data_IF_095265474198
#
_entry.id   IF_095265474198
#
_cell.length_a   1.000
_cell.length_b   1.000
_cell.length_c   1.000
_cell.angle_alpha   90.00
_cell.angle_beta   90.00
_cell.angle_gamma   90.00
#
_symmetry.space_group_name_H-M   'P 1'
#
loop_
_entity.id
_entity.type
_entity.pdbx_description
1 polymer ?
#
# COMPACT_ATOMS: atom_id res chain seq x y z
N UNK A 1 -33.23 11.26 -16.42
CA UNK A 1 -32.72 11.32 -15.58
C UNK A 1 -32.53 9.75 -14.97
N UNK A 2 -33.51 8.88 -15.28
CA UNK A 2 -33.63 7.27 -15.15
C UNK A 2 -32.21 6.83 -16.03
N UNK A 3 -31.87 7.16 -17.33
CA UNK A 3 -30.91 6.54 -18.51
C UNK A 3 -29.54 7.09 -17.45
N UNK A 4 -29.23 7.88 -17.08
CA UNK A 4 -27.49 8.25 -16.19
C UNK A 4 -27.81 7.30 -14.92
N UNK A 5 -28.81 7.05 -14.42
CA UNK A 5 -28.56 5.84 -13.38
C UNK A 5 -28.08 4.71 -13.35
N UNK A 6 -28.88 4.47 -14.21
CA UNK A 6 -28.37 2.80 -15.12
C UNK A 6 -26.65 2.86 -15.79
N UNK A 7 -26.38 4.15 -16.62
CA UNK A 7 -25.64 4.19 -17.40
C UNK A 7 -23.87 3.92 -15.17
N UNK A 8 -24.47 4.90 -14.86
CA UNK A 8 -23.46 5.12 -13.27
C UNK A 8 -23.89 3.62 -13.06
N UNK A 9 -24.48 2.67 -12.84
CA UNK A 9 -24.41 1.77 -12.14
C UNK A 9 -23.50 0.99 -12.86
N UNK A 10 -23.49 0.57 -14.06
CA UNK A 10 -22.56 -0.35 -14.92
C UNK A 10 -21.02 0.65 -15.06
N UNK A 11 -21.13 1.52 -14.49
CA UNK A 11 -19.56 2.18 -14.47
C UNK A 11 -19.22 1.92 -13.17
N UNK A 12 -20.01 2.21 -11.99
CA UNK A 12 -19.43 1.82 -10.44
C UNK A 12 -18.88 0.45 -10.31
N UNK A 13 -19.41 -0.56 -11.54
CA UNK A 13 -18.52 -1.87 -11.68
C UNK A 13 -17.23 -2.13 -12.30
N UNK A 14 -16.57 -1.11 -12.51
CA UNK A 14 -15.39 -0.74 -13.22
C UNK A 14 -14.43 0.06 -11.97
N UNK A 15 -13.25 -0.86 -11.70
CA UNK A 15 -12.37 -0.39 -10.70
C UNK A 15 -11.52 0.13 -11.42
N UNK A 16 -10.72 1.40 -10.90
CA UNK A 16 -9.17 1.45 -11.03
C UNK A 16 -8.39 0.51 -10.32
N UNK A 17 -7.47 0.10 -11.53
CA UNK A 17 -6.24 -0.80 -11.32
C UNK A 17 -5.39 -0.47 -9.74
N UNK A 18 -5.00 0.88 -9.84
CA UNK A 18 -4.26 1.24 -8.69
C UNK A 18 -4.99 1.31 -7.77
N UNK A 19 -5.82 2.08 -8.01
CA UNK A 19 -6.77 2.44 -6.22
C UNK A 19 -7.26 1.79 -5.68
N UNK A 20 -8.10 0.51 -6.29
CA UNK A 20 -9.20 -1.21 -5.98
C UNK A 20 -10.14 -0.28 -5.36
N UNK A 21 -10.72 1.17 -6.50
CA UNK A 21 -12.05 1.45 -6.04
C UNK A 21 -12.56 1.56 -7.88
N UNK A 22 -13.84 1.81 -7.58
CA UNK A 22 -14.49 1.93 -8.23
C UNK A 22 -14.78 3.66 -9.15
N UNK A 23 -14.98 3.65 -10.17
CA UNK A 23 -14.25 4.85 -10.84
C UNK A 23 -15.16 6.17 -10.73
N UNK A 24 -16.36 5.85 -10.20
CA UNK A 24 -17.70 6.51 -9.88
C UNK A 24 -17.78 6.75 -8.14
N UNK A 25 -17.58 6.38 -7.67
CA UNK A 25 -16.70 6.41 -6.27
C UNK A 25 -15.82 7.60 -6.00
N UNK A 26 -14.41 7.13 -6.67
CA UNK A 26 -13.57 8.07 -6.79
C UNK A 26 -13.89 8.85 -7.07
N UNK A 27 -15.45 9.61 -7.87
CA UNK A 27 -15.42 10.77 -8.49
C UNK A 27 -14.93 10.95 -9.52
N UNK A 28 -14.19 10.68 -10.55
CA UNK A 28 -13.50 10.39 -12.05
C UNK A 28 -14.04 10.57 -13.04
N UNK A 29 -15.65 9.65 -12.77
CA UNK A 29 -16.55 10.01 -14.04
C UNK A 29 -17.12 11.65 -13.50
N UNK A 30 -16.66 13.16 -14.59
CA UNK A 30 -17.23 14.18 -14.40
C UNK A 30 -18.47 14.11 -15.24
N UNK A 31 -18.77 13.64 -15.94
CA UNK A 31 -19.84 13.84 -16.97
C UNK A 31 -20.45 12.42 -17.71
N UNK A 32 -21.52 12.56 -17.44
CA UNK A 32 -22.00 11.48 -18.75
C UNK A 32 -23.25 12.23 -19.68
N UNK A 33 -23.12 11.93 -21.02
CA UNK A 33 -24.22 12.78 -21.65
C UNK A 33 -24.59 11.57 -22.58
N UNK A 34 -26.13 10.94 -22.30
CA UNK A 34 -26.57 10.13 -23.45
C UNK A 34 -27.80 11.09 -24.43
N UNK A 35 -27.09 10.63 -25.92
CA UNK A 35 -28.17 11.16 -26.99
C UNK A 35 -28.31 10.58 -27.44
N UNK A 36 -29.84 10.00 -28.14
CA UNK A 36 -30.21 8.70 -28.84
C UNK A 36 -29.42 7.34 -27.85
N UNK A 37 -28.73 7.15 -28.52
CA UNK A 37 -27.72 5.60 -28.72
C UNK A 37 -26.29 5.62 -28.26
N UNK A 38 -25.93 7.48 -28.31
CA UNK A 38 -24.34 7.62 -28.61
C UNK A 38 -24.22 8.37 -26.87
N UNK A 39 -23.46 7.70 -26.33
CA UNK A 39 -22.76 7.76 -24.94
C UNK A 39 -21.34 8.94 -24.61
N UNK A 40 -21.62 9.81 -24.40
CA UNK A 40 -20.16 10.93 -24.36
C UNK A 40 -19.74 10.42 -22.54
N UNK A 41 -18.87 10.35 -22.37
CA UNK A 41 -18.06 10.53 -20.81
C UNK A 41 -17.17 11.36 -20.58
N UNK A 42 -16.75 12.47 -19.81
CA UNK A 42 -16.03 13.28 -19.06
C UNK A 42 -15.59 12.71 -18.18
N UNK A 43 -14.24 11.68 -18.32
CA UNK A 43 -13.19 10.88 -17.38
C UNK A 43 -12.26 11.97 -16.93
N UNK A 44 -12.08 12.06 -15.71
CA UNK A 44 -11.23 12.82 -15.26
C UNK A 44 -9.58 11.91 -14.18
N UNK A 45 -8.43 12.09 -14.66
CA UNK A 45 -7.23 11.02 -14.35
C UNK A 45 -6.61 11.69 -13.56
N UNK A 46 -6.12 10.93 -12.49
CA UNK A 46 -5.05 11.06 -11.70
C UNK A 46 -3.93 12.19 -12.09
N UNK A 47 -3.29 11.87 -13.25
CA UNK A 47 -2.34 12.10 -13.66
C UNK A 47 -2.30 12.01 -15.30
N UNK A 48 -2.04 12.80 -16.26
CA UNK A 48 -2.20 13.41 -17.66
C UNK A 48 -1.91 12.10 -18.86
N UNK A 49 -0.81 11.09 -17.90
CA UNK A 49 -0.22 9.96 -18.74
C UNK A 49 -0.47 9.10 -17.87
N UNK A 50 -1.36 8.75 -17.70
CA UNK A 50 -1.73 7.39 -16.77
C UNK A 50 -1.87 6.39 -17.45
N UNK A 51 -0.82 5.32 -16.47
CA UNK A 51 -0.48 4.12 -17.46
C UNK A 51 -1.51 3.14 -17.62
N UNK A 52 -2.67 3.08 -17.01
CA UNK A 52 -4.11 2.89 -16.61
C UNK A 52 -5.12 3.04 -18.14
N UNK A 53 -5.09 4.07 -18.18
CA UNK A 53 -5.78 4.90 -19.15
C UNK A 53 -6.31 3.91 -20.49
N UNK A 54 -5.77 3.08 -21.03
CA UNK A 54 -6.56 2.41 -22.05
C UNK A 54 -6.79 1.21 -21.31
N UNK A 55 -6.73 0.99 -20.34
CA UNK A 55 -7.71 -0.22 -19.29
C UNK A 55 -8.80 -0.01 -19.36
N UNK A 56 -8.83 1.14 -18.43
CA UNK A 56 -9.96 1.80 -18.31
C UNK A 56 -11.01 2.57 -18.96
N UNK A 57 -10.67 3.15 -20.32
CA UNK A 57 -11.39 3.38 -21.13
C UNK A 57 -11.98 1.88 -21.87
N UNK A 58 -11.24 1.15 -21.86
CA UNK A 58 -11.18 -0.28 -22.93
C UNK A 58 -12.54 -0.89 -22.17
N UNK A 59 -12.61 -0.77 -21.22
CA UNK A 59 -13.79 -1.56 -19.79
C UNK A 59 -14.88 -0.82 -19.85
N UNK A 60 -14.84 0.69 -19.84
CA UNK A 60 -15.89 1.91 -19.82
C UNK A 60 -16.44 0.77 -21.26
N UNK A 61 -15.82 1.21 -22.39
CA UNK A 61 -16.70 0.91 -23.77
C UNK A 61 -16.99 -0.34 -23.70
N UNK A 62 -16.84 -1.63 -23.35
CA UNK A 62 -17.20 -2.87 -23.50
C UNK A 62 -18.37 -3.00 -22.51
N UNK A 63 -18.24 -2.37 -21.26
CA UNK A 63 -19.60 -2.81 -20.60
C UNK A 63 -20.47 -1.89 -21.25
N UNK A 64 -20.65 -0.37 -21.52
CA UNK A 64 -21.33 0.28 -22.14
C UNK A 64 -21.99 -0.34 -23.01
N UNK A 65 -21.35 -0.85 -24.25
CA UNK A 65 -21.88 -1.47 -25.36
C UNK A 65 -22.48 -2.52 -25.59
N UNK A 66 -22.54 -2.77 -24.38
CA UNK A 66 -23.68 -4.45 -23.70
C UNK A 66 -24.94 -4.13 -23.57
N UNK A 67 -24.91 -2.66 -23.23
CA UNK A 67 -26.54 -2.54 -22.99
C UNK A 67 -27.25 -2.06 -24.62
N UNK A 68 -28.60 -2.32 -24.62
CA UNK A 68 -29.43 -2.92 -25.74
C UNK A 68 -29.47 -1.15 -26.28
N UNK A 69 -29.40 0.02 -25.38
CA UNK A 69 -29.71 1.00 -25.88
C UNK A 69 -28.24 2.45 -26.33
N UNK A 70 -26.95 1.44 -26.38
CA UNK A 70 -26.21 2.02 -26.95
C UNK A 70 -25.39 1.60 -28.20
N UNK A 71 -25.02 2.34 -29.00
CA UNK A 71 -24.63 2.00 -29.99
C UNK A 71 -22.88 2.24 -30.49
N UNK A 72 -22.99 3.51 -29.66
CA UNK A 72 -21.47 4.44 -29.34
C UNK A 72 -20.98 4.58 -27.70
N UNK A 73 -19.77 4.66 -27.95
CA UNK A 73 -19.37 5.19 -26.50
C UNK A 73 -18.01 6.14 -27.06
N UNK A 74 -17.94 7.43 -26.57
CA UNK A 74 -16.93 8.81 -26.82
C UNK A 74 -16.40 8.71 -25.09
N UNK A 75 -15.07 8.65 -24.97
CA UNK A 75 -14.40 9.09 -23.75
C UNK A 75 -13.31 10.19 -23.58
N UNK A 76 -14.06 11.58 -23.24
CA UNK A 76 -12.95 12.36 -23.43
C UNK A 76 -12.17 12.21 -22.17
N UNK A 77 -10.66 12.35 -21.89
CA UNK A 77 -10.02 11.90 -20.62
C UNK A 77 -9.36 13.91 -20.29
N UNK A 78 -9.25 14.08 -19.48
CA UNK A 78 -8.62 15.20 -18.93
C UNK A 78 -7.92 14.80 -17.76
N UNK A 79 -6.65 15.69 -17.08
CA UNK A 79 -5.94 15.21 -15.93
C UNK A 79 -6.99 16.22 -14.66
N UNK A 80 -6.62 15.80 -13.65
CA UNK A 80 -7.32 15.88 -12.55
C UNK A 80 -6.58 17.38 -11.99
N UNK A 81 -7.26 18.40 -11.44
CA UNK A 81 -6.62 19.43 -10.75
C UNK A 81 -6.17 18.78 -9.31
N UNK A 82 -4.95 19.41 -8.62
CA UNK A 82 -4.43 19.39 -7.34
C UNK A 82 -5.70 19.12 -6.11
N UNK A 83 -7.19 19.80 -6.11
CA UNK A 83 -8.18 19.97 -5.26
C UNK A 83 -8.56 18.13 -5.29
N UNK A 84 -9.22 17.87 -6.52
CA UNK A 84 -9.55 17.08 -7.42
C UNK A 84 -8.77 15.35 -6.24
N UNK A 85 -7.74 15.40 -6.97
CA UNK A 85 -6.55 14.75 -6.62
C UNK A 85 -6.14 14.17 -5.45
N UNK A 86 -6.36 15.27 -4.61
CA UNK A 86 -6.32 15.29 -2.79
C UNK A 86 -7.86 14.59 -2.41
N UNK A 87 -9.15 14.65 -2.96
CA UNK A 87 -10.58 14.26 -2.88
C UNK A 87 -10.14 12.57 -3.07
N UNK A 88 -9.64 12.30 -4.66
CA UNK A 88 -10.05 11.15 -5.11
C UNK A 88 -9.32 10.26 -3.73
N UNK A 89 -7.62 10.86 -3.67
CA UNK A 89 -6.93 10.31 -2.71
C UNK A 89 -7.51 9.69 -1.48
N UNK A 90 -8.11 10.64 -1.22
CA UNK A 90 -8.67 10.50 0.55
C UNK A 90 -9.79 9.60 0.74
N UNK A 91 -10.95 9.36 -0.71
CA UNK A 91 -11.99 8.69 -1.00
C UNK A 91 -11.45 7.31 -0.96
N UNK A 92 -10.15 7.04 -1.76
CA UNK A 92 -9.41 5.69 -1.75
C UNK A 92 -9.07 5.09 -0.43
N UNK A 93 -8.77 5.99 0.42
CA UNK A 93 -7.99 5.78 1.49
C UNK A 93 -9.00 5.98 2.72
N UNK A 94 -10.04 6.12 2.45
CA UNK A 94 -11.44 5.62 3.25
C UNK A 94 -11.58 4.55 2.95
N UNK A 95 -12.17 4.20 1.85
CA UNK A 95 -12.60 2.77 1.36
C UNK A 95 -11.42 1.53 1.29
N UNK A 96 -10.15 2.08 1.35
CA UNK A 96 -9.45 1.14 1.81
C UNK A 96 -9.34 0.59 3.61
N UNK A 97 -9.75 1.90 3.81
CA UNK A 97 -9.66 1.40 5.62
C UNK A 97 -10.87 0.57 5.68
N UNK A 98 -12.14 1.06 5.04
CA UNK A 98 -13.17 -0.19 5.38
C UNK A 98 -13.19 -1.11 4.43
N UNK A 99 -12.30 -1.96 3.64
CA UNK A 99 -12.34 -3.06 3.16
C UNK A 99 -10.83 -3.43 3.82
N UNK A 100 -10.13 -3.05 4.97
CA UNK A 100 -9.18 -3.17 5.38
C UNK A 100 -8.92 -4.53 5.52
N UNK A 101 -8.54 -5.62 5.60
CA UNK A 101 -8.36 -6.73 6.29
C UNK A 101 -7.90 -6.76 7.44
N UNK A 102 -8.69 -7.30 8.91
CA UNK A 102 -7.93 -6.95 10.11
C UNK A 102 -6.66 -7.88 10.64
N UNK A 103 -5.80 -6.80 11.26
CA UNK A 103 -4.55 -7.40 11.60
C UNK A 103 -4.97 -7.04 13.19
N UNK A 104 -3.69 -7.49 13.95
CA UNK A 104 -3.40 -7.27 15.29
C UNK A 104 -2.91 -6.22 15.91
N UNK A 105 -2.80 -5.01 14.62
CA UNK A 105 -2.26 -3.71 14.97
C UNK A 105 -3.88 -2.51 15.95
N UNK A 106 -3.36 -2.37 16.89
CA UNK A 106 -4.40 -1.16 17.45
C UNK A 106 -4.49 -0.04 16.28
N UNK A 107 -6.00 0.21 16.21
CA UNK A 107 -5.77 1.17 15.20
C UNK A 107 -5.77 2.61 15.56
N UNK A 108 -5.22 2.70 16.90
CA UNK A 108 -4.76 4.22 17.60
C UNK A 108 -3.48 4.35 17.30
N UNK A 109 -2.45 3.15 17.33
CA UNK A 109 -1.42 2.91 16.35
C UNK A 109 -1.04 3.55 15.47
N UNK A 110 0.41 4.89 15.61
CA UNK A 110 0.74 5.33 14.21
C UNK A 110 1.18 4.27 13.91
N UNK A 111 1.58 3.73 12.69
CA UNK A 111 1.93 3.29 11.45
C UNK A 111 2.66 3.94 10.45
N UNK A 112 4.27 3.71 10.57
CA UNK A 112 5.39 4.56 9.57
C UNK A 112 6.17 3.60 9.04
N UNK A 113 5.56 3.73 7.54
CA UNK A 113 6.83 2.56 6.52
C UNK A 113 8.03 3.31 5.89
N UNK A 114 8.75 3.10 6.18
CA UNK A 114 10.31 3.26 5.33
C UNK A 114 10.63 2.54 4.29
N UNK A 115 10.44 3.46 2.97
CA UNK A 115 10.87 2.80 1.57
C UNK A 115 11.91 3.45 0.82
N UNK A 116 12.50 3.16 0.33
CA UNK A 116 13.09 3.71 -0.54
C UNK A 116 13.16 3.06 -2.41
N UNK A 117 13.71 3.58 -2.77
CA UNK A 117 13.74 2.96 -4.27
C UNK A 117 14.85 2.47 -4.96
N UNK A 118 15.89 2.26 -4.23
CA UNK A 118 17.71 1.19 -4.14
C UNK A 118 17.57 0.82 -2.96
N UNK A 119 18.38 0.14 -2.49
CA UNK A 119 19.03 -0.78 -1.93
C UNK A 119 20.64 0.16 -1.58
N UNK A 120 20.78 0.06 -0.50
CA UNK A 120 21.76 1.37 0.26
C UNK A 120 22.09 2.27 0.42
N UNK A 121 21.07 2.61 0.26
CA UNK A 121 20.58 4.55 0.62
C UNK A 121 20.19 4.64 2.23
N UNK A 122 20.76 3.61 3.48
CA UNK A 122 20.50 3.87 4.56
C UNK A 122 19.05 4.01 5.33
N UNK A 123 18.21 2.56 4.53
CA UNK A 123 16.63 2.53 4.98
C UNK A 123 16.63 2.24 6.48
N UNK A 124 17.45 1.30 6.54
CA UNK A 124 16.82 0.01 7.58
C UNK A 124 17.45 0.51 8.94
N UNK A 125 18.93 1.52 8.57
CA UNK A 125 19.81 2.78 9.77
C UNK A 125 18.79 3.32 9.95
N UNK A 126 18.19 4.19 9.12
CA UNK A 126 17.33 5.17 9.51
C UNK A 126 15.78 4.47 10.44
N UNK A 127 15.37 3.81 9.67
CA UNK A 127 14.13 2.67 10.50
C UNK A 127 14.60 2.38 12.37
N UNK A 128 15.89 1.86 12.57
CA UNK A 128 15.93 1.52 13.39
C UNK A 128 16.52 2.50 14.67
N UNK A 129 17.12 3.63 13.77
CA UNK A 129 16.99 4.80 14.76
C UNK A 129 16.22 5.46 15.38
N UNK A 130 15.11 5.92 14.54
CA UNK A 130 13.73 6.24 14.40
C UNK A 130 13.40 5.50 15.49
N UNK A 131 12.89 3.93 15.31
CA UNK A 131 12.39 3.25 16.43
C UNK A 131 13.06 3.01 17.91
N UNK A 132 14.06 3.03 17.97
CA UNK A 132 14.69 3.49 19.11
C UNK A 132 14.66 4.86 19.75
N UNK A 133 15.29 5.81 18.11
CA UNK A 133 14.63 7.09 19.78
C UNK A 133 13.57 7.28 20.09
N UNK A 134 12.40 6.55 19.48
CA UNK A 134 11.10 6.70 19.62
C UNK A 134 10.39 5.87 21.14
N UNK A 135 11.27 4.84 21.11
CA UNK A 135 11.50 4.19 22.55
C UNK A 135 12.08 4.71 23.37
N UNK A 136 13.48 5.16 23.51
CA UNK A 136 14.11 6.11 24.26
C UNK A 136 13.47 6.97 24.63
N UNK A 137 12.01 7.93 23.90
CA UNK A 137 11.42 8.75 24.50
C UNK A 137 10.33 8.74 25.34
N UNK A 138 10.35 7.42 25.40
CA UNK A 138 9.10 6.84 26.54
C UNK A 138 7.86 5.55 26.05
N UNK A 139 7.75 6.09 24.30
CA UNK A 139 6.81 5.74 23.42
C UNK A 139 6.91 4.15 23.56
N UNK A 140 5.82 3.27 23.74
CA UNK A 140 5.78 1.43 22.99
C UNK A 140 5.70 1.66 21.40
N UNK A 141 7.36 1.28 21.36
CA UNK A 141 7.44 0.94 19.97
C UNK A 141 7.64 -0.33 19.20
N UNK A 142 6.84 -1.24 18.01
CA UNK A 142 7.47 -1.56 17.50
C UNK A 142 8.09 -1.78 16.03
N UNK A 143 9.13 -2.31 16.09
CA UNK A 143 9.79 -2.54 15.03
C UNK A 143 9.97 -3.83 13.62
N UNK A 144 9.40 -3.77 12.46
CA UNK A 144 9.12 -4.98 11.60
C UNK A 144 10.06 -4.56 10.28
N UNK A 145 11.15 -5.63 10.65
CA UNK A 145 11.73 -5.49 9.23
C UNK A 145 11.38 -6.70 8.25
N UNK A 146 10.66 -5.67 7.19
CA UNK A 146 9.89 -6.55 5.67
C UNK A 146 11.17 -7.21 4.77
N UNK A 147 12.08 -6.45 5.27
CA UNK A 147 13.01 -6.98 3.84
C UNK A 147 13.19 -8.27 3.83
N UNK A 148 12.61 -9.35 3.75
CA UNK A 148 13.18 -10.74 3.97
C UNK A 148 14.31 -11.28 3.28
N UNK A 149 14.72 -10.76 2.22
CA UNK A 149 15.95 -11.14 1.61
C UNK A 149 17.17 -10.39 2.06
N UNK A 150 17.03 -9.56 2.37
CA UNK A 150 18.00 -8.42 3.05
C UNK A 150 18.27 -7.82 4.26
N UNK A 151 17.03 -8.62 4.93
CA UNK A 151 17.36 -8.11 6.25
C UNK A 151 18.26 -7.75 7.23
N UNK A 152 18.73 -6.54 8.02
CA UNK A 152 19.34 -6.27 8.68
C UNK A 152 19.06 -5.76 9.51
N UNK A 153 18.19 -5.46 10.39
CA UNK A 153 17.36 -4.74 11.59
C UNK A 153 18.12 -5.70 12.70
N UNK A 154 18.30 -6.63 12.80
CA UNK A 154 18.89 -7.73 14.02
C UNK A 154 20.48 -7.26 13.99
N UNK A 155 20.70 -7.58 12.90
CA UNK A 155 22.53 -6.82 13.25
C UNK A 155 22.73 -5.98 13.66
N UNK A 156 21.92 -4.63 12.85
CA UNK A 156 21.98 -3.73 13.49
C UNK A 156 21.63 -2.97 14.77
N UNK A 157 20.50 -4.11 15.44
CA UNK A 157 20.80 -3.88 17.26
C UNK A 157 21.28 -4.89 17.86
N UNK A 158 22.07 -6.20 17.35
CA UNK A 158 23.18 -6.87 18.14
C UNK A 158 22.04 -7.91 18.43
N UNK A 159 20.94 -8.05 17.86
CA UNK A 159 20.02 -9.59 18.20
C UNK A 159 20.83 -10.31 17.63
N UNK A 160 20.92 -11.55 18.09
CA UNK A 160 21.41 -13.18 18.28
C UNK A 160 20.13 -13.81 18.69
N UNK A 161 19.04 -13.45 19.37
CA UNK A 161 18.31 -14.60 19.63
C UNK A 161 17.05 -15.24 18.34
N UNK A 162 15.97 -15.81 18.72
CA UNK A 162 15.34 -16.02 18.00
C UNK A 162 13.84 -15.56 18.07
N UNK A 163 12.61 -15.47 17.51
CA UNK A 163 11.28 -15.35 17.87
C UNK A 163 11.04 -16.83 18.02
N UNK A 164 10.14 -16.71 19.25
CA UNK A 164 9.29 -17.89 19.98
C UNK A 164 7.88 -18.00 19.14
N UNK A 165 7.08 -18.80 19.56
CA UNK A 165 5.85 -19.07 19.65
C UNK A 165 5.60 -19.15 20.78
N UNK A 166 4.45 -18.21 21.30
CA UNK A 166 3.64 -18.87 22.90
C UNK A 166 2.21 -19.71 22.30
N UNK A 167 2.13 -20.30 23.12
CA UNK A 167 0.87 -21.17 23.26
C UNK A 167 -0.55 -21.38 22.46
N UNK A 168 -0.98 -20.04 22.22
CA UNK A 168 -1.49 -20.02 20.68
C UNK A 168 -1.30 -20.01 19.84
N UNK A 169 -0.31 -20.47 19.57
CA UNK A 169 0.76 -20.15 18.33
C UNK A 169 1.11 -19.07 17.75
N UNK A 170 0.94 -17.59 18.45
CA UNK A 170 1.35 -16.49 18.12
C UNK A 170 2.74 -16.04 18.41
N UNK A 171 3.17 -15.47 17.62
CA UNK A 171 5.04 -15.25 16.85
C UNK A 171 4.83 -14.09 18.72
N UNK A 172 5.79 -14.28 18.90
CA UNK A 172 6.06 -13.13 20.34
C UNK A 172 7.52 -12.65 19.75
N UNK A 173 7.32 -10.81 20.07
CA UNK A 173 8.51 -10.00 19.31
C UNK A 173 9.20 -10.06 20.22
N UNK A 174 10.85 -9.88 19.52
CA UNK A 174 11.97 -9.87 20.52
C UNK A 174 11.88 -8.52 21.24
N UNK A 175 12.04 -8.52 22.37
CA UNK A 175 12.20 -6.98 23.12
C UNK A 175 13.60 -7.09 23.67
N UNK A 176 14.23 -5.43 22.85
CA UNK A 176 15.12 -4.89 23.77
C UNK A 176 14.61 -3.52 24.65
N UNK A 177 14.64 -3.57 25.75
CA UNK A 177 13.85 -2.75 26.62
C UNK A 177 12.21 -2.22 26.10
N UNK A 178 11.53 -1.31 25.95
CA UNK A 178 10.13 -1.07 25.70
C UNK A 178 10.51 -1.23 23.77
N UNK A 179 11.27 -1.55 23.20
CA UNK A 179 11.45 -1.91 22.01
C UNK A 179 10.92 -3.04 21.24
N UNK A 180 10.09 -3.52 20.86
CA UNK A 180 8.97 -4.80 20.09
C UNK A 180 9.73 -4.78 18.70
N UNK A 181 10.87 -6.23 18.48
CA UNK A 181 11.14 -6.18 17.06
C UNK A 181 10.79 -7.32 16.00
N UNK A 182 10.93 -7.46 15.09
CA UNK A 182 9.99 -8.86 14.52
C UNK A 182 11.11 -8.92 13.05
N UNK A 183 11.98 -9.39 12.65
CA UNK A 183 12.37 -9.90 11.43
C UNK A 183 12.31 -11.37 11.14
N UNK A 184 12.15 -11.34 9.43
CA UNK A 184 12.50 -12.73 8.67
C UNK A 184 13.83 -13.40 9.73
N UNK A 185 14.92 -12.79 9.91
CA UNK A 185 15.95 -13.16 10.42
C UNK A 185 15.84 -14.00 11.93
N UNK A 186 14.85 -13.24 12.42
CA UNK A 186 14.81 -13.88 13.82
C UNK A 186 13.92 -15.35 13.61
N UNK A 187 13.45 -15.81 12.67
CA UNK A 187 12.13 -16.44 12.59
C UNK A 187 13.04 -18.21 11.37
N UNK A 188 13.52 -17.64 10.60
CA UNK A 188 14.51 -18.86 10.24
C UNK A 188 16.05 -18.72 10.43
N UNK A 189 16.37 -20.15 10.76
CA UNK A 189 18.19 -20.57 11.29
C UNK A 189 18.53 -20.81 10.02
N UNK A 190 18.48 -20.36 8.71
CA UNK A 190 19.17 -20.50 7.77
C UNK A 190 19.00 -19.78 6.32
N UNK A 191 19.87 -19.00 5.73
CA UNK A 191 19.55 -18.46 4.69
C UNK A 191 19.21 -18.72 3.61
N UNK A 192 19.30 -19.94 3.28
CA UNK A 192 18.68 -20.73 2.64
C UNK A 192 17.37 -21.31 2.48
N UNK A 193 16.44 -21.25 3.24
CA UNK A 193 15.29 -21.28 3.82
C UNK A 193 14.46 -20.58 3.42
N UNK A 194 15.15 -19.09 3.72
CA UNK A 194 14.81 -17.34 2.78
C UNK A 194 14.61 -17.61 1.65
N UNK A 195 15.46 -18.20 0.84
CA UNK A 195 15.63 -18.70 -0.84
C UNK A 195 13.89 -19.42 -1.35
N UNK A 196 13.50 -19.98 -0.59
CA UNK A 196 12.09 -20.35 -0.53
C UNK A 196 10.65 -19.24 -0.73
N UNK A 197 11.06 -18.13 -0.44
CA UNK A 197 9.99 -17.20 -0.10
C UNK A 197 9.73 -16.55 -1.55
N UNK A 198 9.84 -16.77 -2.47
CA UNK A 198 9.80 -16.00 -3.73
C UNK A 198 8.41 -15.12 -3.88
N UNK A 199 8.48 -14.00 -4.32
CA UNK A 199 7.36 -13.07 -5.15
C UNK A 199 5.98 -13.26 -4.10
N UNK A 200 5.09 -13.91 -4.97
CA UNK A 200 3.48 -13.96 -4.08
C UNK A 200 3.65 -13.83 -2.41
N UNK A 201 4.90 -14.43 -2.00
CA UNK A 201 5.36 -14.42 -0.30
C UNK A 201 5.57 -13.45 0.08
N UNK A 202 5.84 -12.16 -0.20
CA UNK A 202 6.19 -11.05 0.50
C UNK A 202 5.38 -10.45 1.32
N UNK A 203 4.09 -10.55 0.36
CA UNK A 203 2.56 -9.96 0.79
C UNK A 203 2.60 -10.91 1.85
N UNK A 204 2.18 -11.98 1.75
CA UNK A 204 1.75 -13.11 3.01
C UNK A 204 2.99 -13.01 3.90
N UNK A 205 3.75 -12.92 3.99
CA UNK A 205 4.77 -12.49 4.89
C UNK A 205 4.19 -11.29 6.10
N UNK A 206 3.73 -10.23 5.30
CA UNK A 206 3.75 -8.70 5.82
C UNK A 206 2.37 -9.15 6.47
N UNK A 207 1.51 -9.87 5.25
CA UNK A 207 0.14 -10.43 6.44
C UNK A 207 0.41 -11.10 7.79
N UNK A 208 1.39 -12.17 7.63
CA UNK A 208 1.70 -12.70 9.10
C UNK A 208 2.04 -11.84 9.64
N UNK A 209 2.75 -11.15 9.67
CA UNK A 209 3.52 -10.32 10.47
C UNK A 209 2.57 -9.18 11.43
N UNK A 210 1.52 -8.92 10.46
CA UNK A 210 0.56 -7.99 10.92
C UNK A 210 -0.67 -8.57 11.75
N UNK A 211 -0.81 -10.15 11.71
CA UNK A 211 -2.15 -10.91 12.03
C UNK A 211 -1.45 -11.74 12.90
N UNK A 212 -0.41 -12.40 12.72
CA UNK A 212 -0.18 -13.62 13.48
C UNK A 212 1.40 -13.38 14.97
N UNK A 213 1.58 -12.13 14.77
CA UNK A 213 2.87 -11.67 15.89
C UNK A 213 1.55 -10.80 17.29
N UNK A 214 2.27 -10.91 18.23
CA UNK A 214 1.62 -10.72 19.45
C UNK A 214 1.92 -9.23 19.89
N UNK A 215 1.66 -8.43 19.34
CA UNK A 215 1.97 -7.15 19.33
C UNK A 215 1.23 -6.58 20.24
N UNK A 216 1.97 -5.94 21.00
CA UNK A 216 1.48 -5.31 22.55
C UNK A 216 0.44 -4.33 22.02
N UNK A 217 0.09 -3.21 22.98
CA UNK A 217 -0.51 -1.85 22.82
C UNK A 217 0.95 -1.23 22.05
N UNK A 218 1.16 -0.73 21.10
CA UNK A 218 2.14 0.17 20.42
C UNK A 218 1.51 1.79 20.42
N UNK A 219 2.67 2.41 20.68
CA UNK A 219 1.96 3.90 20.22
C UNK A 219 2.53 4.05 18.71
N UNK A 220 3.44 3.58 18.29
CA UNK A 220 4.20 3.23 17.28
C UNK A 220 4.74 1.94 16.63
N UNK A 221 4.47 2.04 15.04
CA UNK A 221 4.98 0.55 14.47
C UNK A 221 5.60 1.39 13.42
N UNK A 222 7.14 1.09 13.39
CA UNK A 222 7.54 1.60 12.46
C UNK A 222 8.31 0.11 11.51
N UNK A 223 7.35 0.46 10.29
CA UNK A 223 8.16 -0.88 9.01
C UNK A 223 9.66 -0.84 8.22
N UNK A 224 10.30 -1.25 8.23
CA UNK A 224 11.07 -1.29 7.54
C UNK A 224 11.22 -1.84 6.27
N UNK A 225 10.61 -1.45 4.99
CA UNK A 225 10.14 -2.02 3.57
C UNK A 225 11.53 -2.68 2.88
N UNK A 226 11.18 -3.49 2.08
CA UNK A 226 12.52 -3.46 1.14
C UNK A 226 12.66 -2.46 0.38
N UNK A 227 14.00 -2.52 -0.78
CA UNK A 227 13.63 -1.31 -1.85
C UNK A 227 13.30 -1.94 -2.68
N UNK A 228 12.72 -0.99 -3.66
CA UNK A 228 11.92 -1.21 -5.15
C UNK A 228 10.71 -0.38 -4.68
N UNK A 229 9.67 -0.72 -5.67
CA UNK A 229 8.37 -0.12 -6.17
C UNK A 229 8.13 -1.71 -5.93
N UNK A 230 6.57 -1.51 -5.54
CA UNK A 230 5.56 -2.95 -5.73
C UNK A 230 5.02 -3.53 -4.97
N UNK A 231 4.73 -4.56 -5.18
CA UNK A 231 3.95 -5.50 -4.82
C UNK A 231 3.45 -5.52 -2.93
N UNK A 232 4.75 -5.17 -2.31
CA UNK A 232 4.53 -5.19 -0.97
C UNK A 232 4.14 -3.63 -0.69
N UNK A 233 4.22 -2.83 -1.53
CA UNK A 233 3.79 -1.34 -0.80
C UNK A 233 1.87 -1.44 -0.85
N UNK A 234 1.66 -1.96 -1.62
CA UNK A 234 0.52 -2.53 -2.40
C UNK A 234 -0.10 -3.19 -1.27
N UNK A 235 0.53 -4.29 -0.84
CA UNK A 235 0.05 -4.89 0.12
C UNK A 235 -0.30 -3.98 1.66
N UNK A 236 0.78 -3.45 2.28
CA UNK A 236 1.16 -2.22 2.83
C UNK A 236 -0.40 -1.71 2.90
N UNK A 237 -0.44 -0.94 1.87
CA UNK A 237 -1.74 -0.43 1.74
C UNK A 237 -3.09 -0.50 1.91
N UNK A 238 -3.41 -2.29 1.75
CA UNK A 238 -4.27 -2.77 1.63
C UNK A 238 -4.68 -2.91 3.19
N UNK A 239 -3.69 -3.47 3.89
CA UNK A 239 -3.59 -4.11 5.29
C UNK A 239 -3.49 -3.61 6.40
N UNK A 240 -3.15 -1.99 6.44
CA UNK A 240 -3.22 -0.48 6.63
C UNK A 240 -2.62 0.36 5.75
N UNK A 241 -3.93 0.93 5.60
CA UNK A 241 -4.03 2.15 4.96
C UNK A 241 -4.21 3.04 5.38
N UNK A 242 -3.60 3.56 7.09
CA UNK A 242 -3.38 4.69 7.59
C UNK A 242 -1.97 4.87 7.41
N UNK A 243 -0.99 3.98 7.27
CA UNK A 243 0.35 4.31 7.28
C UNK A 243 0.89 5.23 6.55
N UNK A 244 1.47 6.05 6.77
CA UNK A 244 2.18 6.99 6.84
C UNK A 244 3.73 6.59 5.35
N UNK A 245 4.02 6.77 4.70
CA UNK A 245 5.49 6.43 4.18
C UNK A 245 6.03 7.45 4.22
N UNK A 246 7.21 7.20 4.32
CA UNK A 246 8.81 7.98 4.26
C UNK A 246 9.94 7.33 3.35
N UNK A 247 10.28 7.98 2.38
CA UNK A 247 11.30 7.59 1.11
C UNK A 247 11.98 7.82 1.44
N UNK A 248 13.36 7.13 1.57
CA UNK A 248 14.30 7.42 1.81
C UNK A 248 15.52 7.20 0.45
N UNK A 249 16.37 8.45 0.39
CA UNK A 249 17.10 8.54 -0.87
C UNK A 249 18.43 9.03 -0.81
N UNK A 250 19.18 9.03 -1.63
CA UNK A 250 20.76 9.87 -1.98
C UNK A 250 20.31 11.10 -2.83
N UNK A 251 21.17 11.86 -2.49
CA UNK A 251 21.31 13.01 -3.61
C UNK A 251 21.62 12.56 -5.19
N UNK A 252 21.30 11.77 -5.52
CA UNK A 252 22.17 11.40 -7.08
C UNK A 252 21.42 11.13 -7.78
N UNK A 253 20.93 11.95 -9.11
CA UNK A 253 19.58 11.87 -9.78
C UNK A 253 19.12 10.63 -9.99
N UNK A 254 19.52 9.57 -10.23
CA UNK A 254 19.17 8.05 -10.48
C UNK A 254 18.36 8.17 -9.35
N UNK A 255 18.82 7.97 -8.22
CA UNK A 255 17.99 7.24 -6.89
C UNK A 255 17.00 8.71 -6.33
N UNK A 256 17.05 9.56 -6.75
CA UNK A 256 15.98 10.47 -6.69
C UNK A 256 14.81 9.92 -7.72
N UNK A 257 14.94 9.94 -8.98
CA UNK A 257 14.16 9.19 -10.17
C UNK A 257 13.35 8.00 -9.53
N UNK A 258 14.27 7.45 -8.84
CA UNK A 258 13.79 5.92 -8.69
C UNK A 258 12.47 6.16 -7.39
N UNK A 259 13.08 7.11 -6.46
CA UNK A 259 12.12 7.66 -5.27
C UNK A 259 10.86 8.04 -5.71
N UNK A 260 10.70 8.72 -6.69
CA UNK A 260 9.51 9.52 -6.58
C UNK A 260 8.60 8.76 -7.52
N UNK A 261 9.21 7.18 -7.95
CA UNK A 261 8.13 6.54 -8.00
C UNK A 261 7.59 5.09 -6.69
N UNK A 262 8.50 5.18 -5.69
CA UNK A 262 7.83 5.07 -4.30
C UNK A 262 6.64 6.17 -3.74
N UNK A 263 6.94 7.12 -3.72
CA UNK A 263 6.11 7.90 -3.41
C UNK A 263 4.85 8.32 -3.67
#
# INVERSE_FOLDING_TARGET
MVQNDILLKHLSSIYDPELAVNIVDLGMVKDIQHVEKDVHIKLALTIADCPMRNQIETEIERKLLLLENVDSVEITTTAMNQEDRTAVMEKARKKARENAQPTNINPRTRVVAIGSGKGGVGKSTLSANIALGLSKAGFKTGLLDADIWGFSIPRLLGITGRIEANEDKKMVPYKINDLEVVSTGLITSDEDTALMWRGLMLSKALEQFLTDVEWGELDYLIIDLPPGTGDIQMALSRLLPQAELIVVTTPQLMAQKVATRVA
#
